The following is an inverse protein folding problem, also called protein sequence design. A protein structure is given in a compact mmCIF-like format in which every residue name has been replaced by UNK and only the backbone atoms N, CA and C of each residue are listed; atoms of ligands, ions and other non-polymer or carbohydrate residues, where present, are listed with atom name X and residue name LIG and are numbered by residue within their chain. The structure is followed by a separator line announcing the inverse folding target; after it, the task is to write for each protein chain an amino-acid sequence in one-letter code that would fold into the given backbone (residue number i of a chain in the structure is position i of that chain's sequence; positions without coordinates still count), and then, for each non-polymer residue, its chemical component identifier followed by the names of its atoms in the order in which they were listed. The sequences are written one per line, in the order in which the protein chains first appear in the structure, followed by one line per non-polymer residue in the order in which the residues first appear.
data_IF_902567468864
#
_entry.id   IF_902567468864
#
_cell.length_a   1.000
_cell.length_b   1.000
_cell.length_c   1.000
_cell.angle_alpha   90.00
_cell.angle_beta   90.00
_cell.angle_gamma   90.00
#
_symmetry.space_group_name_H-M   'P 1'
#
loop_
_entity.id
_entity.type
_entity.pdbx_description
1 polymer ?
#
# COMPACT_ATOMS: atom_id res chain seq x y z
N UNK A 1 -9.14 3.32 4.71
CA UNK A 1 -8.13 2.51 5.11
C UNK A 1 -6.54 2.90 4.56
N UNK A 2 -5.81 2.53 5.50
CA UNK A 2 -4.40 3.37 5.10
C UNK A 2 -3.34 1.77 5.17
N UNK A 3 -2.61 1.38 4.00
CA UNK A 3 -1.95 0.27 3.91
C UNK A 3 -2.19 -0.90 4.16
N UNK A 4 -1.99 -2.01 3.24
CA UNK A 4 -2.43 -3.18 3.31
C UNK A 4 -0.96 -4.12 2.63
N UNK A 5 -0.06 -4.75 3.89
CA UNK A 5 1.00 -5.14 3.50
C UNK A 5 1.21 -6.80 4.21
N UNK A 6 2.02 -7.43 3.47
CA UNK A 6 2.46 -8.43 3.89
C UNK A 6 2.99 -8.35 5.72
N UNK A 7 3.14 -9.29 6.75
CA UNK A 7 3.65 -9.79 7.25
C UNK A 7 4.90 -9.99 7.28
N UNK A 8 6.00 -9.45 8.03
CA UNK A 8 7.79 -9.67 8.25
C UNK A 8 8.11 -10.28 8.97
N UNK A 9 7.85 -12.04 8.24
CA UNK A 9 8.48 -13.34 9.07
C UNK A 9 10.00 -14.08 7.95
N UNK A 10 9.79 -15.23 8.86
CA UNK A 10 10.77 -15.69 8.33
C UNK A 10 10.45 -16.33 7.25
N UNK A 11 9.18 -16.58 6.72
CA UNK A 11 8.62 -17.03 5.26
C UNK A 11 7.89 -15.91 5.19
N UNK A 12 8.19 -15.97 3.47
CA UNK A 12 7.51 -15.13 2.56
C UNK A 12 5.70 -15.51 2.48
N UNK A 13 5.86 -16.48 2.24
CA UNK A 13 4.57 -17.13 2.19
C UNK A 13 3.97 -17.81 3.60
N UNK A 14 4.22 -16.88 4.37
CA UNK A 14 3.35 -17.30 5.71
C UNK A 14 1.85 -17.16 6.03
N UNK A 15 1.53 -18.13 6.92
CA UNK A 15 -0.08 -18.37 6.87
C UNK A 15 -0.55 -16.99 7.54
N UNK A 16 -0.22 -16.45 8.21
CA UNK A 16 -0.57 -14.80 8.29
C UNK A 16 -1.07 -13.91 7.94
N UNK A 17 -0.48 -14.14 6.48
CA UNK A 17 -0.63 -13.19 5.13
C UNK A 17 -2.12 -13.89 4.89
N UNK A 18 -2.01 -15.14 4.85
CA UNK A 18 -3.20 -15.56 4.45
C UNK A 18 -4.26 -15.68 4.30
N UNK A 19 -4.26 -15.39 6.39
CA UNK A 19 -5.60 -15.11 6.98
C UNK A 19 -6.89 -14.28 6.09
N UNK A 20 -8.03 -14.75 6.41
CA UNK A 20 -8.99 -13.85 5.69
C UNK A 20 -8.87 -12.05 6.88
N UNK A 21 -9.34 -11.33 5.74
CA UNK A 21 -9.04 -9.89 6.63
C UNK A 21 -10.30 -10.23 7.68
N UNK A 22 -10.08 -9.19 8.89
CA UNK A 22 -10.94 -9.04 9.86
C UNK A 22 -12.52 -8.16 9.75
N UNK A 23 -11.86 -7.76 8.36
CA UNK A 23 -13.12 -6.89 8.19
C UNK A 23 -13.90 -6.82 6.70
N UNK A 24 -14.82 -6.57 6.36
CA UNK A 24 -15.40 -6.71 4.52
C UNK A 24 -14.62 -5.94 3.47
N UNK A 25 -13.56 -6.37 3.06
CA UNK A 25 -13.12 -5.73 2.01
C UNK A 25 -14.06 -4.69 1.00
N UNK A 26 -15.35 -5.35 0.68
CA UNK A 26 -16.19 -4.43 -0.31
C UNK A 26 -16.77 -3.35 0.34
N UNK A 27 -16.36 -3.09 2.05
CA UNK A 27 -16.82 -1.52 2.78
C UNK A 27 -16.07 -1.04 2.63
N UNK A 28 -14.71 -1.25 2.45
CA UNK A 28 -14.09 -0.02 2.28
C UNK A 28 -13.59 0.47 0.96
N UNK A 29 -14.54 1.86 1.55
CA UNK A 29 -14.12 3.08 0.27
C UNK A 29 -13.33 3.47 -0.28
N UNK A 30 -11.86 3.84 0.30
CA UNK A 30 -10.46 4.14 -0.34
C UNK A 30 -9.61 3.17 0.55
N UNK A 31 -8.12 3.00 0.12
CA UNK A 31 -7.34 2.49 0.69
C UNK A 31 -6.31 3.93 0.32
N UNK A 32 -5.20 4.27 1.23
CA UNK A 32 -3.91 5.20 1.21
C UNK A 32 -3.29 4.53 1.60
N UNK A 33 -2.22 4.54 0.46
CA UNK A 33 -0.67 3.42 0.66
C UNK A 33 0.24 4.88 1.03
N UNK A 34 0.95 4.20 2.06
CA UNK A 34 1.70 5.12 2.32
C UNK A 34 3.28 5.41 1.66
N UNK A 35 3.91 4.19 1.26
CA UNK A 35 4.79 3.35 0.25
C UNK A 35 5.29 2.69 0.04
N UNK A 36 6.12 2.12 -0.93
CA UNK A 36 6.10 0.91 -1.89
C UNK A 36 6.86 -0.24 -0.80
N UNK A 37 7.14 -0.08 0.11
CA UNK A 37 7.50 -1.44 0.76
C UNK A 37 6.22 -2.59 0.56
N UNK A 38 6.80 -3.72 1.02
CA UNK A 38 5.65 -5.14 0.80
C UNK A 38 5.07 -5.35 2.25
N UNK A 39 5.72 -4.85 3.31
CA UNK A 39 5.30 -4.40 4.55
C UNK A 39 4.06 -3.61 4.38
N UNK A 40 3.84 -2.95 3.42
CA UNK A 40 2.66 -1.65 3.39
C UNK A 40 1.71 -1.84 2.31
N UNK A 41 2.18 -2.73 1.26
CA UNK A 41 1.66 -2.73 0.14
C UNK A 41 1.48 -4.40 -0.50
N UNK A 42 1.75 -5.46 -0.28
CA UNK A 42 1.84 -6.49 -0.17
C UNK A 42 0.56 -7.31 -0.31
N UNK A 43 -0.13 -7.08 0.64
CA UNK A 43 -1.62 -7.45 0.50
C UNK A 43 -2.32 -6.92 -0.24
N UNK A 44 -2.39 -5.95 -1.23
CA UNK A 44 -3.17 -4.92 -1.71
C UNK A 44 -4.17 -6.32 -3.08
N UNK A 45 -3.00 -6.94 -3.75
CA UNK A 45 -3.58 -7.91 -4.31
C UNK A 45 -4.78 -8.87 -3.72
N UNK A 46 -4.62 -9.33 -2.74
CA UNK A 46 -5.17 -10.11 -1.97
C UNK A 46 -6.76 -9.08 -1.78
N UNK A 47 -6.60 -7.79 -1.06
CA UNK A 47 -7.45 -7.39 -0.80
C UNK A 47 -8.93 -7.02 -2.35
N UNK A 48 -8.17 -6.95 -2.95
CA UNK A 48 -8.98 -6.96 -4.15
C UNK A 48 -9.31 -7.96 -4.28
N UNK A 49 -9.19 -9.16 -4.56
CA UNK A 49 -8.91 -10.82 -4.62
C UNK A 49 -10.30 -10.66 -3.74
N UNK A 50 -10.77 -10.25 -2.74
CA UNK A 50 -10.81 -10.82 -1.64
C UNK A 50 -12.47 -9.86 -1.61
N UNK A 51 -12.48 -8.23 -2.44
CA UNK A 51 -14.06 -7.69 -3.09
C UNK A 51 -13.68 -6.51 -2.68
N UNK A 52 -12.59 -5.78 -2.74
CA UNK A 52 -12.17 -4.53 -2.58
C UNK A 52 -12.44 -4.04 -4.19
N UNK A 53 -13.14 -2.65 -4.00
CA UNK A 53 -13.21 -2.56 -5.14
C UNK A 53 -13.22 -0.39 -5.11
N UNK A 54 -12.87 -0.24 -4.38
CA UNK A 54 -12.57 1.42 -3.93
C UNK A 54 -11.44 2.10 -4.45
N UNK A 55 -10.84 2.82 -4.50
CA UNK A 55 -9.71 3.42 -5.08
C UNK A 55 -8.32 3.28 -4.07
N UNK A 56 -7.52 3.31 -4.43
CA UNK A 56 -6.53 3.32 -3.90
C UNK A 56 -5.03 4.47 -4.17
N UNK A 57 -5.00 4.92 -3.20
CA UNK A 57 -4.33 6.15 -3.46
C UNK A 57 -3.00 6.35 -2.76
N UNK A 58 -1.63 6.93 -3.95
CA UNK A 58 -0.70 6.92 -3.00
C UNK A 58 0.23 7.97 -3.69
N UNK A 59 1.48 8.66 -3.89
CA UNK A 59 2.14 9.50 -4.81
C UNK A 59 2.48 8.60 -5.89
N UNK A 60 2.71 9.22 -7.22
CA UNK A 60 2.93 8.43 -8.40
C UNK A 60 4.18 7.46 -8.26
N UNK A 61 5.39 8.06 -7.67
CA UNK A 61 6.60 7.36 -7.14
C UNK A 61 5.76 5.91 -6.83
N UNK A 62 5.21 5.92 -5.09
CA UNK A 62 5.13 4.77 -4.93
C UNK A 62 3.98 3.83 -5.93
N UNK A 63 3.31 4.49 -6.66
CA UNK A 63 2.62 3.29 -7.86
C UNK A 63 3.09 2.66 -8.47
N UNK A 64 3.98 3.09 -8.83
CA UNK A 64 5.32 2.97 -9.85
C UNK A 64 6.20 2.14 -9.26
N UNK A 65 6.49 2.39 -8.23
CA UNK A 65 7.76 1.35 -7.34
C UNK A 65 6.29 -0.31 -7.17
N UNK A 66 5.22 -0.03 -6.61
CA UNK A 66 4.32 -1.01 -5.92
C UNK A 66 4.67 -1.84 -6.82
N UNK A 67 4.12 -1.45 -8.29
CA UNK A 67 3.80 -2.58 -9.39
C UNK A 67 5.26 -3.60 -9.56
N UNK A 68 5.96 -2.81 -9.71
CA UNK A 68 7.42 -3.65 -9.73
C UNK A 68 7.77 -4.11 -8.27
N UNK A 69 7.44 -4.02 -7.20
CA UNK A 69 7.42 -4.57 -5.80
C UNK A 69 6.50 -5.78 -6.02
N UNK A 70 4.92 -5.58 -6.49
CA UNK A 70 4.21 -6.84 -6.47
C UNK A 70 4.68 -7.39 -7.41
N UNK A 71 4.85 -7.60 -8.27
CA UNK A 71 5.44 -8.51 -9.29
C UNK A 71 6.59 -9.53 -9.02
N UNK A 72 7.28 -8.87 -8.32
CA UNK A 72 8.71 -9.65 -7.96
C UNK A 72 8.02 -10.55 -6.55
N UNK A 73 7.44 -10.01 -5.49
CA UNK A 73 6.90 -10.34 -4.70
C UNK A 73 6.19 -11.81 -4.73
N UNK A 74 4.88 -11.53 -6.10
CA UNK A 74 4.50 -12.65 -6.74
C UNK A 74 5.30 -14.01 -6.84
N UNK A 75 6.44 -13.83 -7.93
CA UNK A 75 7.95 -14.58 -8.39
C UNK A 75 8.52 -15.27 -7.17
N UNK A 76 8.54 -14.73 -5.96
CA UNK A 76 8.88 -15.00 -4.67
C UNK A 76 8.31 -16.01 -4.20
N UNK A 77 6.75 -15.57 -3.92
CA UNK A 77 5.83 -16.27 -3.52
C UNK A 77 5.79 -17.82 -4.35
N UNK A 78 5.73 -17.98 -5.38
CA UNK A 78 5.36 -19.04 -6.28
C UNK A 78 6.17 -19.84 -5.77
N UNK A 79 7.83 -19.44 -6.27
CA UNK A 79 8.66 -20.24 -5.41
C UNK A 79 8.43 -20.66 -3.95
N UNK A 80 8.78 -20.27 -3.20
CA UNK A 80 8.63 -20.80 -1.77
C UNK A 80 7.06 -21.90 -1.64
N UNK A 81 6.08 -21.26 -2.17
CA UNK A 81 4.78 -22.05 -2.13
C UNK A 81 5.06 -23.18 -2.65
N UNK A 82 5.70 -23.61 -4.26
CA UNK A 82 6.44 -24.46 -4.87
C UNK A 82 7.14 -25.71 -4.00
N UNK A 83 8.11 -24.69 -3.12
CA UNK A 83 9.27 -25.24 -2.05
C UNK A 83 8.44 -25.93 -1.01
N UNK A 84 7.07 -25.33 -0.47
CA UNK A 84 6.78 -25.62 1.01
C UNK A 84 5.51 -26.19 0.83
N UNK A 85 4.87 -26.56 -0.44
CA UNK A 85 4.08 -27.28 -1.15
C UNK A 85 2.39 -26.26 -0.87
N UNK A 86 2.60 -25.17 -0.59
CA UNK A 86 1.61 -24.56 -0.19
C UNK A 86 0.97 -23.62 -0.99
N UNK A 87 -0.47 -23.09 -0.82
CA UNK A 87 -1.12 -22.34 -2.03
C UNK A 87 -0.90 -20.58 -1.80
N UNK A 88 -0.63 -19.95 -2.63
CA UNK A 88 -0.42 -18.49 -2.59
C UNK A 88 -1.86 -17.57 -2.77
N UNK A 89 -1.50 -16.65 -2.11
CA UNK A 89 -3.18 -15.74 -1.85
C UNK A 89 -3.18 -14.59 -2.55
N UNK A 90 -2.78 -14.35 -3.85
CA UNK A 90 -3.02 -13.49 -5.08
C UNK A 90 -2.36 -14.03 -6.00
N UNK A 91 -2.97 -13.88 -7.57
CA UNK A 91 -2.13 -14.05 -8.26
C UNK A 91 -1.81 -13.01 -9.08
N UNK A 92 -1.16 -12.87 -10.80
CA UNK A 92 -0.91 -12.07 -11.40
C UNK A 92 -1.97 -10.75 -11.80
N UNK A 93 -3.33 -11.59 -12.37
CA UNK A 93 -4.31 -10.93 -12.03
C UNK A 93 -5.15 -10.21 -11.39
N UNK A 94 -4.54 -10.32 -9.78
CA UNK A 94 -4.99 -9.37 -8.93
C UNK A 94 -4.15 -8.28 -8.85
N UNK A 95 -2.74 -8.55 -9.27
CA UNK A 95 -2.14 -7.20 -9.14
C UNK A 95 -2.47 -6.26 -10.57
N UNK A 96 -3.14 -6.47 -11.55
CA UNK A 96 -3.63 -5.71 -12.81
C UNK A 96 -4.27 -5.22 -11.82
N UNK A 97 -5.46 -5.92 -11.52
CA UNK A 97 -6.74 -5.42 -10.61
C UNK A 97 -6.33 -3.98 -10.16
N UNK A 98 -5.69 -4.32 -8.93
CA UNK A 98 -5.12 -3.48 -7.85
C UNK A 98 -4.70 -2.29 -8.61
N UNK A 99 -3.94 -2.21 -9.44
CA UNK A 99 -3.30 -1.16 -10.12
C UNK A 99 -3.80 -0.47 -11.55
N UNK A 100 -5.16 -1.29 -12.01
CA UNK A 100 -6.30 -0.03 -12.34
C UNK A 100 -7.13 0.51 -11.25
N UNK A 101 -7.11 -0.25 -10.30
CA UNK A 101 -7.86 0.95 -8.74
C UNK A 101 -7.27 2.35 -8.19
N UNK A 102 -5.73 2.21 -8.69
CA UNK A 102 -4.48 3.04 -8.03
C UNK A 102 -4.47 4.37 -8.84
N UNK A 103 -4.62 5.46 -8.28
CA UNK A 103 -4.23 7.13 -8.51
C UNK A 103 -3.11 7.15 -7.80
N UNK A 104 -1.96 8.01 -8.88
CA UNK A 104 -1.25 8.49 -8.02
C UNK A 104 -1.39 10.24 -7.72
N UNK A 105 -1.61 10.24 -6.24
CA UNK A 105 -1.63 11.91 -6.23
C UNK A 105 -0.15 12.33 -6.10
N UNK A 106 -0.51 13.84 -6.16
CA UNK A 106 1.13 14.48 -5.65
C UNK A 106 0.38 15.03 -4.64
N UNK A 107 2.03 15.43 -3.65
CA UNK A 107 1.75 16.07 -2.53
C UNK A 107 0.77 17.23 -2.06
N UNK A 108 0.64 17.48 -1.79
CA UNK A 108 -0.52 18.77 -0.97
C UNK A 108 -1.68 18.64 -1.94
N UNK A 109 -2.19 17.75 -2.93
CA UNK A 109 -3.24 17.00 -3.55
C UNK A 109 -4.15 17.06 -2.51
N UNK A 110 -5.39 18.07 -2.40
CA UNK A 110 -6.63 17.62 -1.71
C UNK A 110 -7.07 16.17 -2.26
N UNK A 111 -7.42 15.16 -2.14
CA UNK A 111 -8.40 13.99 -2.21
C UNK A 111 -9.87 13.92 -1.59
N UNK A 112 -10.78 13.88 -1.94
CA UNK A 112 -12.31 13.85 -1.24
C UNK A 112 -12.64 12.54 -0.96
N UNK A 113 -13.13 11.56 0.33
CA UNK A 113 -13.44 10.31 0.04
C UNK A 113 -14.54 10.10 0.97
N UNK A 114 -15.70 10.54 0.34
CA UNK A 114 -17.02 10.93 1.91
C UNK A 114 -16.73 12.26 1.96
N UNK A 115 -17.18 11.68 3.37
CA UNK A 115 -16.89 13.22 4.31
C UNK A 115 -15.46 13.31 4.79
N UNK A 116 -14.37 12.97 4.31
CA UNK A 116 -12.76 12.62 4.69
C UNK A 116 -12.24 13.86 2.97
N UNK A 117 -11.24 14.58 3.76
CA UNK A 117 -10.30 15.56 2.72
C UNK A 117 -8.81 14.38 3.37
N UNK A 118 -8.70 13.89 2.14
CA UNK A 118 -6.93 13.41 2.62
C UNK A 118 -5.71 14.41 1.88
N UNK A 119 -4.53 13.96 2.01
CA UNK A 119 -3.44 15.06 1.62
C UNK A 119 -2.12 14.12 1.59
N UNK A 120 -0.96 13.72 0.50
CA UNK A 120 0.17 13.49 1.20
C UNK A 120 1.13 14.71 1.58
N UNK A 121 2.40 14.04 2.21
CA UNK A 121 3.05 15.15 2.53
C UNK A 121 4.24 13.88 2.81
N UNK A 122 5.43 14.99 2.14
CA UNK A 122 6.49 13.76 2.37
C UNK A 122 7.16 13.20 3.71
N UNK A 123 7.25 12.09 4.10
CA UNK A 123 7.75 11.21 5.15
C UNK A 123 8.93 11.09 5.65
N UNK A 124 9.90 11.58 4.57
CA UNK A 124 11.03 11.37 4.35
C UNK A 124 12.10 10.24 4.15
N UNK A 125 11.44 9.03 3.97
CA UNK A 125 11.75 7.18 4.57
C UNK A 125 12.20 6.94 2.90
N UNK A 126 11.57 6.75 1.67
CA UNK A 126 11.82 6.15 0.67
C UNK A 126 10.80 7.09 -0.56
N UNK A 127 11.83 7.17 -2.10
CA UNK A 127 11.36 7.65 -2.94
C UNK A 127 9.67 7.81 -2.79
N UNK A 128 8.90 8.94 -2.85
CA UNK A 128 7.40 8.42 -2.90
C UNK A 128 6.92 8.49 -1.73
N UNK A 129 7.73 8.29 -0.60
CA UNK A 129 7.09 8.15 0.89
C UNK A 129 6.63 9.07 1.38
N UNK A 130 5.11 8.85 1.83
CA UNK A 130 3.97 9.95 2.54
C UNK A 130 3.35 9.22 4.02
N UNK A 131 3.26 10.64 4.53
CA UNK A 131 2.22 10.86 5.95
C UNK A 131 1.08 11.27 5.07
N UNK A 132 0.29 10.60 5.45
CA UNK A 132 -1.65 11.08 5.12
C UNK A 132 -2.09 11.68 6.15
N UNK A 133 -2.45 12.92 5.77
CA UNK A 133 -3.40 13.70 6.53
C UNK A 133 -4.71 13.58 6.12
N UNK A 134 -5.44 13.20 6.93
CA UNK A 134 -7.19 13.05 7.22
C UNK A 134 -8.05 14.16 7.54
N UNK A 135 -8.78 15.00 7.25
CA UNK A 135 -9.42 15.80 7.99
C UNK A 135 -10.90 15.57 7.75
N UNK A 136 -11.52 15.89 8.68
CA UNK A 136 -13.02 15.27 9.18
C UNK A 136 -13.67 16.13 10.08
N UNK A 137 -15.07 16.81 9.50
CA UNK A 137 -15.67 17.25 10.81
C UNK A 137 -15.02 18.17 11.50
N UNK A 138 -13.52 19.24 11.19
CA UNK A 138 -12.89 19.85 12.12
C UNK A 138 -11.95 19.44 12.92
N UNK A 139 -12.06 18.00 12.85
CA UNK A 139 -10.50 17.03 13.82
C UNK A 139 -9.70 16.80 12.36
N UNK A 140 -8.54 16.60 12.76
CA UNK A 140 -7.31 15.98 11.65
C UNK A 140 -6.64 14.70 12.58
N UNK A 141 -6.31 13.46 11.86
CA UNK A 141 -5.09 12.70 12.13
C UNK A 141 -4.66 12.77 10.92
N UNK A 142 -3.38 12.43 11.29
CA UNK A 142 -2.15 12.00 10.80
C UNK A 142 -1.08 10.87 10.75
N UNK A 143 -1.44 9.91 10.03
CA UNK A 143 -0.32 8.64 9.64
C UNK A 143 0.63 9.02 9.06
N UNK A 144 1.64 8.94 9.95
CA UNK A 144 3.10 8.91 9.32
C UNK A 144 3.58 7.80 8.00
N UNK A 145 3.23 7.06 8.15
CA UNK A 145 3.99 5.52 7.64
C UNK A 145 5.63 5.80 8.22
N UNK A 146 6.05 5.00 7.20
CA UNK A 146 7.67 5.31 7.98
C UNK A 146 8.34 6.74 7.49
N UNK A 147 9.38 6.79 8.65
CA UNK A 147 9.53 8.07 8.97
C UNK A 147 11.12 7.97 8.31
N UNK A 148 11.87 8.89 7.16
CA UNK A 148 13.00 8.97 6.95
C UNK A 148 14.00 10.17 8.18
N UNK A 149 15.11 9.75 8.24
CA UNK A 149 15.71 11.02 8.84
C UNK A 149 17.06 12.09 7.77
N UNK A 150 16.26 13.30 8.24
CA UNK A 150 17.39 13.58 7.24
C UNK A 150 19.16 14.04 7.50
N UNK A 151 20.04 14.37 6.91
CA UNK A 151 19.65 14.58 5.27
C UNK A 151 20.01 12.90 4.78
N UNK A 152 19.41 12.84 3.66
CA UNK A 152 19.26 11.89 3.08
C UNK A 152 19.87 11.84 1.65
N UNK A 153 21.03 11.47 0.60
CA UNK A 153 21.77 11.94 -0.58
C UNK A 153 20.38 11.35 -1.58
N UNK A 154 19.33 10.95 -1.53
CA UNK A 154 18.84 10.25 -2.93
C UNK A 154 17.67 11.31 -2.54
N UNK A 155 17.43 12.44 -1.90
CA UNK A 155 16.44 13.14 -1.77
C UNK A 155 17.05 14.89 -2.12
N UNK A 156 16.34 15.80 -2.75
CA UNK A 156 16.38 16.97 -2.84
C UNK A 156 16.52 17.94 -1.09
N UNK A 157 17.51 18.60 -0.94
CA UNK A 157 18.11 18.99 0.38
C UNK A 157 16.77 20.34 0.40
N UNK A 158 15.61 19.98 1.20
CA UNK A 158 14.88 21.12 1.59
C UNK A 158 13.08 21.01 1.55
N UNK A 159 12.83 21.00 2.41
CA UNK A 159 11.30 21.72 2.74
C UNK A 159 11.99 22.45 3.84
#
# INVERSE_FOLDING_TARGET
MVDCGLFQCPRFCDLRSQEPFPFNPAEIAALFVTHSHIDHTGRIPKLVRDGFRGKIYSTPPTKDLSALMLEDSLGVLEKEAKRHKENIFYSESDISRALELWEGINYHQSVKVGAFEAKLRDSGHILGSAMIEFEAGGKKIVVSGDLGNPPTPLKPAGF
#
